data_IF_338727635541
#
_entry.id   IF_338727635541
#
_cell.length_a   1.000
_cell.length_b   1.000
_cell.length_c   1.000
_cell.angle_alpha   90.00
_cell.angle_beta   90.00
_cell.angle_gamma   90.00
#
_symmetry.space_group_name_H-M   'P 1'
#
loop_
_entity.id
_entity.type
_entity.pdbx_description
1 polymer ?
#
# COMPACT_ATOMS: atom_id res chain seq x y z
N UNK A 1 8.33 11.23 1.95
CA UNK A 1 7.10 12.72 1.67
C UNK A 1 5.65 11.46 1.51
N UNK A 2 4.41 12.37 2.06
CA UNK A 2 3.42 11.22 1.70
C UNK A 2 3.20 11.81 0.03
N UNK A 3 2.01 11.25 -0.50
CA UNK A 3 1.78 11.37 -1.99
C UNK A 3 0.91 12.60 -2.11
N UNK A 4 0.16 12.61 -0.99
CA UNK A 4 -1.14 13.54 -0.55
C UNK A 4 -0.22 14.75 -0.69
N UNK A 5 1.24 15.29 0.00
CA UNK A 5 1.95 16.42 -0.12
C UNK A 5 2.26 16.35 -1.15
N UNK A 6 3.11 15.88 -1.98
CA UNK A 6 3.22 15.44 -3.18
C UNK A 6 2.49 16.49 -4.49
N UNK A 7 1.23 15.71 -4.09
CA UNK A 7 -0.01 16.27 -5.18
C UNK A 7 -0.38 17.81 -4.91
N UNK A 8 -0.65 17.89 -3.35
CA UNK A 8 -1.21 19.36 -2.88
C UNK A 8 0.09 20.37 -3.00
N UNK A 9 1.28 20.35 -2.62
CA UNK A 9 2.48 20.83 -3.10
C UNK A 9 2.45 21.48 -4.59
N UNK A 10 1.66 20.49 -5.81
CA UNK A 10 1.76 20.84 -6.68
C UNK A 10 3.23 21.22 -7.23
N UNK A 11 4.06 20.59 -6.95
CA UNK A 11 5.88 21.06 -7.27
C UNK A 11 6.33 20.23 -8.19
N UNK A 12 7.51 20.44 -9.24
CA UNK A 12 7.65 19.66 -10.38
C UNK A 12 9.16 18.49 -10.23
N UNK A 13 7.99 17.78 -9.00
CA UNK A 13 9.28 16.69 -9.03
C UNK A 13 8.64 14.93 -9.57
N UNK A 14 9.37 13.85 -9.49
CA UNK A 14 8.97 12.59 -9.67
C UNK A 14 8.70 11.73 -8.72
N UNK A 15 7.95 11.27 -8.70
CA UNK A 15 7.79 10.17 -7.78
C UNK A 15 8.52 8.46 -8.41
N UNK A 16 9.62 8.32 -7.56
CA UNK A 16 10.48 7.66 -7.71
C UNK A 16 9.79 6.22 -7.44
N UNK A 17 9.60 6.30 -5.79
CA UNK A 17 9.18 4.62 -5.38
C UNK A 17 7.89 5.00 -4.69
N UNK A 18 7.06 3.87 -4.40
CA UNK A 18 5.84 4.16 -3.49
C UNK A 18 6.27 2.71 -1.99
N UNK A 19 6.66 3.51 -1.59
CA UNK A 19 7.14 3.22 0.36
C UNK A 19 5.79 1.65 0.61
N UNK A 20 5.04 1.84 -0.04
CA UNK A 20 4.36 0.51 1.20
C UNK A 20 3.73 1.12 2.27
N UNK A 21 3.95 1.75 2.90
CA UNK A 21 3.42 2.44 4.56
C UNK A 21 3.28 3.46 4.25
N UNK A 22 2.57 3.90 5.57
CA UNK A 22 2.11 5.17 5.99
C UNK A 22 0.76 5.67 5.37
N UNK A 23 -0.08 4.86 4.98
CA UNK A 23 -1.10 4.40 3.66
C UNK A 23 -2.33 5.27 4.67
N UNK A 24 -3.03 5.95 3.69
CA UNK A 24 -4.21 6.90 4.24
C UNK A 24 -4.74 7.41 3.31
N UNK A 25 -6.05 7.63 3.03
CA UNK A 25 -6.79 8.34 2.19
C UNK A 25 -7.43 9.89 2.69
N UNK A 26 -7.27 10.88 1.09
CA UNK A 26 -8.05 12.08 1.35
C UNK A 26 -9.44 11.95 0.77
N UNK A 27 -10.15 12.17 2.33
CA UNK A 27 -11.65 12.20 1.52
C UNK A 27 -12.11 13.09 1.74
N UNK A 28 -13.52 13.74 1.13
CA UNK A 28 -14.55 14.19 1.78
C UNK A 28 -15.48 13.69 2.71
N UNK A 29 -15.87 14.07 3.85
CA UNK A 29 -16.59 13.87 5.16
C UNK A 29 -17.81 14.93 5.50
N UNK A 30 -19.23 14.17 5.77
CA UNK A 30 -20.22 15.13 5.57
C UNK A 30 -20.81 14.78 7.15
N UNK A 31 -21.76 15.44 7.87
CA UNK A 31 -21.87 14.96 8.76
C UNK A 31 -22.89 13.94 8.94
N UNK A 32 -23.14 12.71 9.54
CA UNK A 32 -23.60 11.69 9.36
C UNK A 32 -24.92 11.44 9.51
N UNK A 33 -25.81 12.16 9.71
CA UNK A 33 -26.95 12.30 9.11
C UNK A 33 -27.60 12.85 7.80
N UNK A 34 -26.65 13.26 7.08
CA UNK A 34 -26.81 13.81 5.42
C UNK A 34 -26.90 12.74 4.56
N UNK A 35 -27.64 13.02 3.93
CA UNK A 35 -27.58 11.94 2.31
C UNK A 35 -26.43 12.61 1.59
N UNK A 36 -25.52 12.04 1.00
CA UNK A 36 -24.19 12.20 -0.05
C UNK A 36 -24.81 11.84 -1.74
N UNK A 37 -25.18 12.83 -1.96
CA UNK A 37 -25.56 12.61 -3.27
C UNK A 37 -24.97 12.50 -4.92
N UNK A 38 -23.88 12.32 -4.69
CA UNK A 38 -22.14 12.42 -4.98
C UNK A 38 -21.66 14.22 -4.91
N UNK A 39 -20.18 14.41 -5.88
CA UNK A 39 -20.06 15.58 -5.93
C UNK A 39 -20.99 16.44 -6.14
N UNK A 40 -22.06 16.75 -6.88
CA UNK A 40 -23.07 17.94 -6.82
C UNK A 40 -23.45 18.00 -4.97
N UNK A 41 -23.23 17.67 -4.50
CA UNK A 41 -23.88 17.64 -2.79
C UNK A 41 -22.71 18.63 -2.28
N UNK A 42 -22.01 18.87 -3.26
CA UNK A 42 -21.07 20.05 -2.61
C UNK A 42 -21.29 21.21 -3.33
N UNK A 43 -21.98 21.77 -4.52
CA UNK A 43 -22.47 22.95 -4.94
C UNK A 43 -22.70 23.54 -4.08
N UNK A 44 -22.24 24.84 -4.02
CA UNK A 44 -22.20 26.01 -3.23
C UNK A 44 -21.98 25.68 -1.55
N UNK A 45 -21.45 24.88 -1.61
CA UNK A 45 -21.18 24.33 -0.01
C UNK A 45 -19.62 25.02 0.82
N UNK A 46 -19.57 25.15 1.88
CA UNK A 46 -18.39 25.39 2.36
C UNK A 46 -17.40 24.36 2.71
N UNK A 47 -16.33 24.20 2.50
CA UNK A 47 -15.35 22.75 2.31
C UNK A 47 -14.43 23.15 3.33
N UNK A 48 -14.25 22.69 4.75
CA UNK A 48 -12.69 23.00 5.09
C UNK A 48 -11.96 22.09 5.02
N UNK A 49 -10.85 22.17 4.90
CA UNK A 49 -9.40 21.26 4.44
C UNK A 49 -8.26 21.88 4.36
N UNK A 50 -7.23 20.82 5.03
CA UNK A 50 -5.49 21.43 4.45
C UNK A 50 -5.30 21.41 3.63
N UNK A 51 -5.54 20.99 2.26
CA UNK A 51 -5.55 20.04 1.00
C UNK A 51 -6.35 20.94 -0.39
N UNK A 52 -6.04 22.84 -0.21
CA UNK A 52 -6.92 23.29 -0.57
C UNK A 52 -6.61 22.89 -2.73
N UNK A 53 -5.62 22.46 -2.85
CA UNK A 53 -5.28 22.35 -4.11
C UNK A 53 -5.53 21.19 -4.75
N UNK A 54 -5.79 20.12 -3.96
CA UNK A 54 -6.29 18.83 -4.50
C UNK A 54 -8.08 19.03 -4.11
N UNK A 55 -8.90 19.82 -3.23
CA UNK A 55 -9.75 19.98 -3.21
C UNK A 55 -10.39 20.50 -4.70
N UNK A 56 -10.01 21.76 -4.96
CA UNK A 56 -9.96 22.57 -6.08
C UNK A 56 -9.85 21.54 -7.31
N UNK A 57 -8.80 20.67 -7.57
CA UNK A 57 -8.82 19.97 -9.05
C UNK A 57 -10.24 18.68 -8.96
N UNK A 58 -10.45 18.41 -7.74
CA UNK A 58 -11.33 17.74 -7.65
C UNK A 58 -13.37 18.16 -7.91
N UNK A 59 -13.08 19.45 -7.30
CA UNK A 59 -14.47 20.47 -7.48
C UNK A 59 -14.10 20.82 -9.26
N UNK A 60 -13.24 20.81 -9.96
CA UNK A 60 -13.11 21.60 -11.26
C UNK A 60 -13.51 19.99 -12.06
N UNK A 61 -12.57 18.99 -11.62
CA UNK A 61 -13.17 17.83 -12.62
C UNK A 61 -14.57 17.41 -12.30
N UNK A 62 -15.48 17.45 -11.56
CA UNK A 62 -16.77 17.42 -11.41
C UNK A 62 -17.70 18.60 -11.65
N UNK A 63 -17.27 19.77 -12.12
CA UNK A 63 -17.60 21.04 -12.65
C UNK A 63 -18.81 21.05 -11.35
N UNK A 64 -18.34 21.64 -9.88
CA UNK A 64 -18.72 22.36 -9.15
C UNK A 64 -18.28 23.14 -8.46
N UNK A 65 -19.29 24.02 -8.11
CA UNK A 65 -18.78 25.20 -7.11
C UNK A 65 -19.04 25.63 -6.13
N UNK A 66 -17.73 24.50 -5.20
CA UNK A 66 -17.42 24.74 -3.52
C UNK A 66 -16.57 25.71 -3.75
N UNK A 67 -16.77 26.33 -1.87
CA UNK A 67 -16.26 26.99 -1.48
C UNK A 67 -14.82 26.81 -0.66
N UNK A 68 -13.52 27.06 -0.52
CA UNK A 68 -12.86 25.86 -0.12
C UNK A 68 -12.66 27.31 0.97
N UNK A 69 -12.07 26.56 1.78
CA UNK A 69 -11.88 27.35 3.42
C UNK A 69 -10.70 26.64 3.77
N UNK A 70 -9.46 26.90 3.71
CA UNK A 70 -8.13 26.52 4.19
C UNK A 70 -8.41 26.52 5.61
N UNK A 71 -7.86 25.57 6.19
CA UNK A 71 -7.13 25.51 7.85
C UNK A 71 -5.93 24.89 8.03
N UNK A 72 -5.53 25.29 9.20
CA UNK A 72 -4.10 24.32 9.53
C UNK A 72 -4.26 23.66 10.51
N UNK A 73 -5.26 22.61 10.33
CA UNK A 73 -5.25 21.68 11.49
C UNK A 73 -6.84 21.36 12.00
N UNK A 74 -7.30 20.34 12.58
CA UNK A 74 -8.47 20.58 13.51
C UNK A 74 -9.48 20.60 11.99
N UNK A 75 -9.64 19.84 11.26
CA UNK A 75 -10.84 20.16 10.28
C UNK A 75 -11.98 19.70 10.59
N UNK A 76 -11.77 18.35 11.16
CA UNK A 76 -12.98 17.39 11.83
C UNK A 76 -13.62 18.63 12.60
N UNK A 77 -13.55 19.77 13.48
CA UNK A 77 -14.01 20.44 14.09
C UNK A 77 -15.02 21.34 13.27
N UNK A 78 -14.70 21.91 12.40
CA UNK A 78 -15.14 23.03 11.26
C UNK A 78 -16.63 22.79 11.06
N UNK A 79 -17.24 21.21 10.83
CA UNK A 79 -18.49 21.35 10.66
C UNK A 79 -19.51 21.15 12.10
N UNK A 80 -18.61 21.26 12.87
CA UNK A 80 -19.49 21.30 14.27
C UNK A 80 -19.92 22.86 14.90
N UNK A 81 -19.04 23.56 14.61
CA UNK A 81 -19.10 25.37 14.65
C UNK A 81 -20.13 25.88 13.60
N UNK A 82 -20.20 25.54 12.72
CA UNK A 82 -20.70 25.91 11.68
C UNK A 82 -19.93 26.84 10.66
N UNK A 83 -18.70 26.32 10.69
CA UNK A 83 -17.54 26.73 9.67
C UNK A 83 -17.31 26.77 8.29
N UNK A 84 -17.85 25.13 8.01
CA UNK A 84 -18.23 25.08 6.65
C UNK A 84 -19.28 23.94 7.27
N UNK A 85 -19.56 23.19 5.93
CA UNK A 85 -20.66 22.51 5.39
C UNK A 85 -20.49 21.08 5.59
N UNK A 86 -18.97 20.44 4.37
CA UNK A 86 -18.36 19.67 4.47
C UNK A 86 -17.18 19.83 4.89
N UNK A 87 -15.91 18.73 5.16
CA UNK A 87 -14.85 18.83 5.21
C UNK A 87 -13.73 17.87 4.27
N UNK A 88 -12.58 18.41 3.71
CA UNK A 88 -11.88 17.09 2.97
C UNK A 88 -10.54 17.15 3.74
N UNK A 89 -10.16 15.86 4.01
CA UNK A 89 -9.19 15.54 5.36
C UNK A 89 -8.44 13.70 5.10
N UNK A 90 -7.59 13.60 5.51
CA UNK A 90 -6.90 12.55 5.46
C UNK A 90 -7.12 11.81 6.56
N UNK A 91 -7.91 10.37 5.88
CA UNK A 91 -8.69 9.18 6.99
C UNK A 91 -7.97 7.88 6.54
N UNK A 92 -7.74 7.38 7.66
CA UNK A 92 -6.61 6.06 8.13
C UNK A 92 -7.94 4.95 8.49
N UNK A 93 -8.30 5.38 9.72
CA UNK A 93 -9.10 4.11 10.58
C UNK A 93 -10.33 4.70 10.58
N UNK A 94 -10.48 6.34 10.16
CA UNK A 94 -11.92 7.06 10.44
C UNK A 94 -12.70 7.05 11.69
N UNK A 95 -11.65 7.35 12.81
CA UNK A 95 -11.92 7.31 13.67
C UNK A 95 -12.64 8.37 14.78
N UNK A 96 -11.32 9.48 14.13
CA UNK A 96 -11.68 10.97 13.83
C UNK A 96 -12.97 11.69 13.64
N UNK A 97 -13.29 10.95 12.18
CA UNK A 97 -14.41 11.73 11.65
C UNK A 97 -15.73 10.78 12.50
N UNK A 98 -15.95 9.99 13.27
CA UNK A 98 -16.78 9.23 14.04
C UNK A 98 -17.20 10.17 15.12
N UNK A 99 -16.16 10.29 15.75
CA UNK A 99 -15.93 10.86 17.14
C UNK A 99 -16.64 12.51 16.79
N UNK A 100 -16.40 13.26 15.77
CA UNK A 100 -16.90 14.09 15.85
C UNK A 100 -18.05 14.36 15.07
N UNK A 101 -18.83 13.52 14.77
CA UNK A 101 -20.38 12.94 14.07
C UNK A 101 -20.38 13.14 12.70
N UNK A 102 -19.20 13.04 12.25
CA UNK A 102 -19.24 12.56 10.29
C UNK A 102 -19.07 11.32 9.55
N UNK A 103 -19.29 11.08 9.05
CA UNK A 103 -19.13 9.66 7.87
C UNK A 103 -18.60 10.50 6.47
N UNK A 104 -17.41 9.50 6.55
CA UNK A 104 -17.03 9.80 4.89
C UNK A 104 -18.10 9.66 3.91
N UNK A 105 -17.96 9.86 2.46
CA UNK A 105 -18.44 9.74 1.84
C UNK A 105 -18.32 9.67 0.09
N UNK A 106 -16.58 10.15 0.01
CA UNK A 106 -15.81 9.85 -1.20
C UNK A 106 -14.42 9.82 -1.22
N UNK A 107 -13.63 9.27 -1.55
CA UNK A 107 -12.31 9.37 -1.50
C UNK A 107 -11.43 9.92 -2.60
N UNK A 108 -10.76 10.77 -2.71
CA UNK A 108 -10.50 12.00 -3.64
C UNK A 108 -9.06 11.50 -4.12
N UNK A 109 -8.56 10.53 -3.36
CA UNK A 109 -7.13 10.35 -3.10
C UNK A 109 -6.35 9.32 -2.27
N UNK A 110 -6.21 8.43 -3.00
CA UNK A 110 -5.11 7.23 -1.91
C UNK A 110 -3.76 7.71 -1.90
N UNK A 111 -3.50 7.62 -0.59
CA UNK A 111 -2.51 8.23 -0.51
C UNK A 111 -1.37 6.87 0.40
N UNK A 112 -0.05 7.14 -0.12
CA UNK A 112 0.76 6.95 1.18
C UNK A 112 2.56 7.39 1.00
N UNK A 113 3.48 7.02 1.54
CA UNK A 113 4.55 7.47 1.81
C UNK A 113 5.31 7.15 0.41
N UNK A 114 6.22 8.05 0.00
CA UNK A 114 6.72 8.22 -1.55
C UNK A 114 8.42 8.32 -0.94
N UNK A 115 9.27 8.01 -2.26
CA UNK A 115 10.65 8.51 -2.49
C UNK A 115 10.31 9.35 -3.48
N UNK A 116 10.79 10.38 -3.60
CA UNK A 116 10.44 11.73 -4.42
C UNK A 116 11.87 12.13 -5.16
N UNK A 117 12.40 12.04 -6.37
CA UNK A 117 13.46 12.86 -6.72
C UNK A 117 13.30 14.09 -7.89
N UNK A 118 14.02 14.75 -7.68
CA UNK A 118 14.45 15.74 -8.32
C UNK A 118 14.34 15.72 -10.06
N UNK A 119 13.60 16.97 -10.90
CA UNK A 119 14.03 16.38 -12.05
C UNK A 119 15.23 16.71 -12.41
N UNK A 120 16.17 17.92 -12.15
CA UNK A 120 17.52 17.94 -12.42
C UNK A 120 18.54 17.44 -11.40
N UNK A 121 19.27 16.24 -11.50
CA UNK A 121 19.96 15.58 -10.55
C UNK A 121 21.09 15.36 -11.48
N UNK A 122 22.69 15.87 -10.63
CA UNK A 122 23.49 14.95 -11.53
C UNK A 122 24.05 13.65 -11.59
N UNK A 123 24.29 13.14 -12.24
CA UNK A 123 25.27 11.64 -12.70
C UNK A 123 24.88 10.99 -11.07
N UNK A 124 26.06 11.21 -10.56
CA UNK A 124 26.74 11.03 -9.18
C UNK A 124 25.26 10.85 -8.41
N UNK A 125 24.57 11.68 -8.03
CA UNK A 125 23.40 11.69 -7.81
C UNK A 125 22.77 11.36 -7.92
N UNK A 126 21.79 10.77 -9.05
CA UNK A 126 21.00 9.22 -9.95
C UNK A 126 21.80 8.07 -9.32
N UNK A 127 23.03 8.03 -9.61
CA UNK A 127 23.83 6.95 -9.27
C UNK A 127 23.46 6.35 -7.67
N UNK A 128 23.53 7.48 -7.01
CA UNK A 128 23.36 7.18 -5.53
C UNK A 128 21.94 6.73 -5.23
N UNK A 129 20.82 7.47 -5.86
CA UNK A 129 19.60 7.02 -5.73
C UNK A 129 19.41 5.63 -5.85
N UNK A 130 19.77 5.23 -7.28
CA UNK A 130 19.63 3.93 -7.68
C UNK A 130 20.10 2.86 -6.96
N UNK A 131 21.25 3.18 -6.17
CA UNK A 131 21.77 2.08 -5.21
C UNK A 131 21.11 1.79 -3.97
N UNK A 132 20.33 2.94 -3.63
CA UNK A 132 19.24 3.09 -2.61
C UNK A 132 18.18 2.60 -3.37
N UNK A 133 17.60 2.79 -4.21
CA UNK A 133 16.22 2.41 -4.60
C UNK A 133 16.60 0.59 -4.66
N UNK A 134 17.42 0.33 -5.21
CA UNK A 134 17.91 -1.15 -5.21
C UNK A 134 17.82 -2.12 -3.93
N UNK A 135 18.27 -0.74 -2.61
CA UNK A 135 18.11 -1.69 -1.21
C UNK A 135 17.24 -1.45 -0.79
N UNK A 136 16.18 -0.73 -0.91
CA UNK A 136 14.87 -0.36 -0.86
C UNK A 136 13.89 -1.48 -1.52
N UNK A 137 14.25 -1.58 -2.35
CA UNK A 137 13.32 -2.88 -3.00
C UNK A 137 13.96 -4.10 -2.61
N UNK A 138 14.96 -4.48 -2.45
CA UNK A 138 15.08 -5.69 -2.15
C UNK A 138 14.84 -6.29 -0.45
N UNK A 139 14.24 -5.15 0.45
CA UNK A 139 13.83 -4.90 1.43
C UNK A 139 12.21 -5.41 1.21
N UNK A 140 11.57 -4.62 0.48
CA UNK A 140 10.06 -4.96 0.11
C UNK A 140 9.65 -6.13 -0.46
N UNK A 141 10.60 -6.28 -1.79
CA UNK A 141 10.51 -8.03 -2.05
C UNK A 141 10.51 -8.94 -1.03
N UNK A 142 11.74 -8.77 -0.21
CA UNK A 142 11.64 -9.84 0.66
C UNK A 142 10.60 -9.93 2.36
N UNK A 143 9.70 -8.97 2.34
CA UNK A 143 9.18 -8.54 3.08
C UNK A 143 7.55 -9.51 2.71
N UNK A 144 7.17 -9.87 1.33
CA UNK A 144 5.98 -10.53 1.12
C UNK A 144 6.51 -11.76 0.52
N UNK A 145 7.98 -12.20 1.17
CA UNK A 145 7.68 -13.53 0.49
C UNK A 145 8.14 -14.39 1.91
N UNK A 146 7.96 -15.85 1.49
CA UNK A 146 8.40 -16.46 2.80
C UNK A 146 9.71 -17.32 2.32
N UNK A 147 10.77 -18.04 2.94
CA UNK A 147 11.21 -19.16 2.45
C UNK A 147 10.90 -20.31 3.25
N UNK A 148 10.72 -21.01 2.61
CA UNK A 148 10.23 -22.81 2.73
C UNK A 148 10.88 -23.70 2.61
N UNK A 149 11.69 -24.99 3.80
CA UNK A 149 11.90 -25.74 3.65
C UNK A 149 11.08 -27.20 4.06
N UNK A 150 10.90 -28.23 2.86
CA UNK A 150 10.11 -29.39 3.80
C UNK A 150 10.82 -30.96 3.08
N UNK A 151 10.51 -31.70 3.65
CA UNK A 151 11.10 -32.75 3.20
C UNK A 151 10.16 -33.53 2.91
N UNK A 152 10.37 -34.02 1.47
CA UNK A 152 9.37 -34.74 0.40
C UNK A 152 10.14 -36.33 0.04
N UNK A 153 8.89 -36.82 -0.73
CA UNK A 153 9.05 -38.13 -1.07
C UNK A 153 9.70 -38.32 -2.09
N UNK A 154 10.81 -39.25 -2.42
CA UNK A 154 11.48 -39.15 -4.05
C UNK A 154 10.44 -39.04 -4.98
N UNK A 155 9.59 -40.52 -4.82
CA UNK A 155 8.06 -40.55 -5.74
C UNK A 155 7.44 -39.35 -5.99
N UNK A 156 6.94 -38.29 -5.41
CA UNK A 156 6.09 -37.71 -5.03
C UNK A 156 6.95 -35.74 -5.46
N UNK A 157 8.32 -36.15 -6.04
CA UNK A 157 9.12 -35.09 -5.93
C UNK A 157 8.83 -34.03 -6.96
N UNK A 158 8.47 -34.66 -8.46
CA UNK A 158 8.03 -34.07 -9.36
C UNK A 158 6.71 -33.26 -9.38
N UNK A 159 5.83 -34.01 -8.64
CA UNK A 159 4.48 -32.92 -8.27
C UNK A 159 4.83 -31.97 -6.94
N UNK A 160 5.52 -31.89 -6.31
CA UNK A 160 6.14 -30.93 -5.45
C UNK A 160 6.66 -29.98 -6.02
N UNK A 161 7.72 -30.62 -6.95
CA UNK A 161 8.09 -29.21 -7.51
C UNK A 161 7.14 -28.57 -8.59
N UNK A 162 6.47 -28.96 -9.19
CA UNK A 162 5.24 -28.17 -9.92
C UNK A 162 4.29 -27.37 -8.94
N UNK A 163 4.51 -27.58 -7.84
CA UNK A 163 3.68 -26.63 -7.00
C UNK A 163 4.48 -25.67 -6.40
N UNK A 164 5.84 -25.58 -6.53
CA UNK A 164 6.44 -24.31 -5.78
C UNK A 164 6.99 -23.42 -6.97
N UNK A 165 6.20 -22.77 -7.28
CA UNK A 165 6.35 -21.20 -8.49
C UNK A 165 8.56 -20.97 -8.36
N UNK A 166 8.96 -20.86 -6.92
CA UNK A 166 10.20 -20.91 -7.20
C UNK A 166 11.06 -19.09 -7.17
N UNK A 167 11.90 -19.12 -7.44
CA UNK A 167 12.79 -17.78 -7.92
C UNK A 167 13.14 -18.06 -9.25
N UNK A 168 13.45 -19.29 -9.45
CA UNK A 168 14.22 -20.21 -10.89
C UNK A 168 14.19 -21.22 -10.75
N UNK A 169 14.50 -22.48 -9.74
CA UNK A 169 13.95 -23.54 -9.33
C UNK A 169 14.00 -23.96 -8.05
N UNK A 170 13.18 -24.80 -7.21
CA UNK A 170 13.44 -25.51 -6.10
C UNK A 170 14.86 -26.30 -6.05
N UNK A 171 15.68 -26.30 -4.94
CA UNK A 171 16.57 -26.98 -4.61
C UNK A 171 16.11 -28.00 -3.75
N UNK A 172 17.08 -29.02 -4.22
CA UNK A 172 16.28 -30.41 -4.05
C UNK A 172 18.05 -30.65 -3.52
N UNK A 173 17.66 -31.62 -2.38
CA UNK A 173 18.66 -32.14 -1.48
C UNK A 173 18.27 -33.17 -1.24
N UNK A 174 19.50 -34.68 -0.98
CA UNK A 174 19.09 -36.06 -0.83
C UNK A 174 18.92 -35.66 0.49
N UNK A 175 17.77 -36.76 1.39
CA UNK A 175 18.54 -36.73 3.46
C UNK A 175 19.55 -38.16 3.39
N UNK A 176 19.59 -38.09 4.88
CA UNK A 176 20.16 -39.68 5.06
C UNK A 176 19.35 -40.28 5.22
N UNK A 177 17.85 -40.65 5.32
CA UNK A 177 16.92 -41.10 5.20
C UNK A 177 17.00 -41.48 3.92
N UNK A 178 16.92 -43.06 3.13
CA UNK A 178 16.58 -43.13 1.97
C UNK A 178 15.15 -42.96 1.50
N UNK A 179 14.83 -42.50 0.28
CA UNK A 179 13.96 -42.20 -0.47
C UNK A 179 13.29 -41.09 0.17
N UNK A 180 14.18 -40.23 0.26
CA UNK A 180 13.69 -38.69 1.06
C UNK A 180 14.39 -37.53 0.18
N UNK A 181 14.05 -36.44 -0.11
CA UNK A 181 14.50 -35.18 -0.54
C UNK A 181 14.44 -34.17 0.14
N UNK A 182 15.08 -33.22 0.50
CA UNK A 182 14.74 -31.54 1.57
C UNK A 182 14.97 -30.82 0.04
N UNK A 183 13.13 -30.36 -0.11
CA UNK A 183 13.65 -29.22 -0.71
C UNK A 183 13.33 -27.54 -0.54
N UNK A 184 13.95 -27.07 -1.01
CA UNK A 184 13.63 -25.77 -0.18
C UNK A 184 13.42 -24.54 -1.89
N UNK A 185 12.70 -23.79 -1.27
CA UNK A 185 11.78 -22.79 -2.10
C UNK A 185 11.54 -21.69 -1.75
N UNK A 186 10.51 -20.49 -2.67
CA UNK A 186 10.60 -19.14 -1.68
C UNK A 186 9.20 -18.99 -2.33
N UNK A 187 8.27 -18.38 -1.54
CA UNK A 187 6.46 -18.67 -1.76
C UNK A 187 6.28 -17.01 -1.48
N UNK A 188 5.09 -16.28 -2.00
CA UNK A 188 4.85 -15.59 -1.78
C UNK A 188 3.75 -15.38 -0.66
N UNK A 189 3.39 -14.33 0.74
CA UNK A 189 2.75 -14.61 1.67
C UNK A 189 0.96 -15.00 0.88
N UNK A 190 0.63 -14.65 0.50
CA UNK A 190 -0.56 -14.38 -0.69
C UNK A 190 -0.81 -15.58 -0.94
N UNK A 191 -0.13 -16.78 -1.18
CA UNK A 191 0.14 -17.93 -2.24
C UNK A 191 0.37 -18.95 -1.03
N UNK A 192 0.48 -18.69 0.27
CA UNK A 192 1.29 -19.14 1.26
C UNK A 192 0.46 -20.60 1.63
N UNK A 193 -0.70 -20.34 2.13
CA UNK A 193 -1.54 -21.31 2.54
C UNK A 193 -2.05 -22.59 1.89
N UNK A 194 -2.43 -22.00 0.56
CA UNK A 194 -2.96 -22.63 -0.42
C UNK A 194 -2.34 -23.58 -1.36
N UNK A 195 -0.53 -22.97 -0.78
CA UNK A 195 0.45 -24.26 -1.37
C UNK A 195 1.03 -25.05 -0.76
N UNK A 196 0.86 -24.73 0.74
CA UNK A 196 1.37 -25.53 1.69
C UNK A 196 0.46 -26.60 2.21
N UNK A 197 -0.84 -26.71 1.84
CA UNK A 197 -2.25 -27.65 1.97
C UNK A 197 -1.71 -28.53 1.21
N UNK A 198 -1.40 -28.00 -0.39
CA UNK A 198 -1.47 -28.85 -1.75
C UNK A 198 -0.05 -30.15 -1.18
N UNK A 199 1.14 -29.00 -0.99
CA UNK A 199 2.32 -30.08 -0.56
C UNK A 199 2.26 -31.38 0.42
N UNK A 200 1.21 -30.80 1.62
CA UNK A 200 0.65 -31.84 2.27
C UNK A 200 0.25 -33.01 2.10
N UNK A 201 -0.43 -32.75 0.99
CA UNK A 201 -1.61 -33.67 0.13
C UNK A 201 -0.52 -34.56 -0.89
N UNK A 202 0.25 -33.84 -1.15
CA UNK A 202 1.72 -34.49 -1.90
C UNK A 202 2.61 -35.07 -1.33
N UNK A 203 2.36 -35.30 0.43
CA UNK A 203 3.13 -36.00 0.87
C UNK A 203 4.55 -35.19 1.64
N UNK A 204 4.42 -33.93 1.55
CA UNK A 204 5.36 -32.86 1.94
C UNK A 204 5.40 -33.24 3.63
N UNK A 205 6.40 -33.20 4.60
CA UNK A 205 6.44 -33.42 5.95
C UNK A 205 7.67 -32.55 6.31
N UNK A 206 7.54 -32.11 7.64
CA UNK A 206 8.52 -30.93 8.38
C UNK A 206 8.49 -29.74 7.72
N UNK A 207 7.43 -29.45 7.22
CA UNK A 207 7.41 -28.02 6.73
C UNK A 207 7.83 -27.17 7.42
N UNK A 208 9.08 -26.53 7.20
CA UNK A 208 9.58 -25.19 8.17
C UNK A 208 9.74 -23.64 7.68
N UNK A 209 9.25 -22.27 7.55
CA UNK A 209 8.68 -21.16 7.13
C UNK A 209 9.71 -20.24 8.11
N UNK A 210 10.78 -19.70 7.31
CA UNK A 210 11.80 -18.50 7.87
C UNK A 210 11.63 -16.75 6.78
N UNK A 211 11.25 -16.11 7.73
CA UNK A 211 11.00 -15.11 7.08
C UNK A 211 12.89 -14.74 6.58
N UNK A 212 12.58 -13.49 5.46
CA UNK A 212 13.48 -13.32 4.26
C UNK A 212 13.35 -11.78 4.36
N UNK A 213 14.73 -11.73 5.05
CA UNK A 213 15.07 -10.04 5.59
C UNK A 213 15.38 -9.35 3.93
N UNK A 214 16.01 -9.94 3.36
CA UNK A 214 16.36 -8.83 1.97
C UNK A 214 16.16 -10.34 0.52
N UNK A 215 16.19 -9.79 -0.43
CA UNK A 215 16.17 -10.08 -1.49
C UNK A 215 16.64 -10.02 -2.79
N UNK A 216 18.13 -10.16 -3.39
CA UNK A 216 18.53 -9.44 -4.22
C UNK A 216 18.16 -10.19 -5.73
N UNK A 217 17.70 -9.51 -6.90
CA UNK A 217 16.95 -10.30 -7.97
C UNK A 217 17.66 -9.21 -9.07
#
# INVERSE_FOLDING_TARGET
VGENVVYEKNKQVKVGEKLGFGKCRLCIAIRKGEEYTGAQFLDNKRIATSYPVLVKQYLNKNQVNGEIHEISGSVEIAPGIGLADAICDLVSSGSTLFMNGLKEVETILESQAVLIQNLQMSEEKSQTLARLLFRIQSVKKAKNNKYILLNAPNENLSKIISLLPGMKSPTVLPLAEPGWSSVHSVLKENEFWDIIEQLKEAGAQGILVVPIEKMIV
#
